data_IF_182834274309
#
_entry.id   IF_182834274309
#
_cell.length_a   1.000
_cell.length_b   1.000
_cell.length_c   1.000
_cell.angle_alpha   90.00
_cell.angle_beta   90.00
_cell.angle_gamma   90.00
#
_symmetry.space_group_name_H-M   'P 1'
#
loop_
_entity.id
_entity.type
_entity.pdbx_description
1 polymer ?
#
# COMPACT_ATOMS: atom_id res chain seq x y z
N UNK A 1 17.79 26.08 5.95
CA UNK A 1 16.81 25.68 7.03
C UNK A 1 15.63 24.97 7.24
N UNK A 2 14.55 25.16 5.89
CA UNK A 2 13.39 24.38 5.44
C UNK A 2 13.96 22.94 5.28
N UNK A 3 14.80 22.60 4.64
CA UNK A 3 14.59 21.43 4.15
C UNK A 3 15.24 20.26 5.44
N UNK A 4 16.24 20.91 6.22
CA UNK A 4 16.66 20.00 7.62
C UNK A 4 15.32 19.79 8.26
N UNK A 5 14.60 20.45 8.76
CA UNK A 5 13.45 20.53 9.87
C UNK A 5 12.24 19.88 8.72
N UNK A 6 12.14 19.57 7.16
CA UNK A 6 11.42 18.89 6.61
C UNK A 6 12.09 17.08 6.62
N UNK A 7 12.97 17.04 6.17
CA UNK A 7 13.85 15.89 6.65
C UNK A 7 13.48 15.28 7.98
N UNK A 8 13.67 16.15 9.14
CA UNK A 8 13.40 15.76 10.33
C UNK A 8 11.82 15.66 10.95
N UNK A 9 11.01 15.52 10.02
CA UNK A 9 9.18 15.65 9.83
C UNK A 9 9.64 14.06 9.27
N UNK A 10 10.39 14.29 7.87
CA UNK A 10 9.98 12.60 7.34
C UNK A 10 10.73 11.37 8.26
N UNK A 11 11.92 11.64 8.79
CA UNK A 11 12.55 10.65 9.48
C UNK A 11 11.54 10.26 11.07
N UNK A 12 10.60 11.19 11.43
CA UNK A 12 9.77 11.32 12.56
C UNK A 12 10.70 12.03 13.97
N UNK A 13 12.05 12.66 13.46
CA UNK A 13 12.80 13.20 14.46
C UNK A 13 11.72 14.51 15.20
N UNK A 14 11.16 15.08 14.67
CA UNK A 14 10.12 15.93 15.29
C UNK A 14 8.68 15.51 14.53
N UNK A 15 8.00 15.79 15.64
CA UNK A 15 6.34 15.66 15.58
C UNK A 15 5.75 17.00 16.08
N UNK A 16 4.30 17.21 15.79
CA UNK A 16 3.24 18.13 15.79
C UNK A 16 2.06 17.40 16.52
N UNK A 17 1.75 17.91 17.88
CA UNK A 17 0.95 17.12 18.34
C UNK A 17 -0.53 17.19 18.13
N UNK A 18 -1.00 18.21 17.20
CA UNK A 18 -1.77 18.31 16.13
C UNK A 18 -2.09 18.37 14.68
N UNK A 19 -1.35 17.23 14.25
CA UNK A 19 -1.34 17.20 12.92
C UNK A 19 -1.40 15.86 12.58
N UNK A 20 -1.93 14.98 12.35
CA UNK A 20 -2.46 13.57 11.73
C UNK A 20 -1.17 13.24 10.84
N UNK A 21 -0.63 14.21 9.76
CA UNK A 21 0.36 13.33 8.74
C UNK A 21 1.76 13.56 9.67
N UNK A 22 2.29 13.89 10.45
CA UNK A 22 3.41 14.39 11.50
C UNK A 22 3.05 14.68 13.06
N UNK A 23 2.27 13.39 13.62
CA UNK A 23 1.80 13.16 14.89
C UNK A 23 3.23 12.25 15.19
N UNK A 24 3.11 12.41 16.76
CA UNK A 24 3.94 11.33 17.76
C UNK A 24 3.74 9.69 16.97
N UNK A 25 4.87 9.69 16.54
CA UNK A 25 4.67 8.18 15.55
C UNK A 25 4.24 6.73 16.84
N UNK A 26 4.62 7.35 18.41
CA UNK A 26 4.12 6.04 19.31
C UNK A 26 2.61 6.52 19.63
N UNK A 27 2.32 6.81 18.82
CA UNK A 27 0.50 7.09 19.13
C UNK A 27 -0.15 6.36 17.84
N UNK A 28 0.67 6.00 17.12
CA UNK A 28 0.42 5.17 15.64
C UNK A 28 0.44 3.22 16.46
N UNK A 29 1.32 3.41 17.66
CA UNK A 29 2.15 1.79 18.53
C UNK A 29 0.29 1.66 18.85
N UNK A 30 0.52 0.64 18.64
CA UNK A 30 -0.65 -0.74 20.01
C UNK A 30 0.28 -0.51 21.01
N UNK A 31 -0.20 -0.11 22.54
CA UNK A 31 0.00 -0.18 23.66
C UNK A 31 0.16 -1.86 23.89
N UNK A 32 1.11 -2.41 24.54
CA UNK A 32 1.79 -3.53 25.33
C UNK A 32 0.64 -4.45 25.79
N UNK A 33 0.00 -3.85 26.40
CA UNK A 33 -1.20 -4.51 27.13
C UNK A 33 -2.27 -5.11 26.30
N UNK A 34 -2.68 -4.36 25.02
CA UNK A 34 -3.66 -4.90 24.29
C UNK A 34 -2.77 -6.07 23.24
N UNK A 35 -1.51 -5.38 23.01
CA UNK A 35 -1.11 -6.48 22.28
C UNK A 35 -0.78 -8.19 23.06
N UNK A 36 -1.08 -7.93 24.18
CA UNK A 36 -0.65 -9.51 24.91
C UNK A 36 -1.76 -10.27 24.58
N UNK A 37 -2.94 -9.63 25.01
CA UNK A 37 -4.33 -9.62 24.84
C UNK A 37 -4.41 -10.36 23.24
N UNK A 38 -3.86 -10.33 22.12
CA UNK A 38 -3.54 -10.45 21.42
C UNK A 38 -3.43 -12.04 20.95
N UNK A 39 -4.55 -13.18 20.53
CA UNK A 39 -3.97 -14.32 20.57
C UNK A 39 -2.68 -15.18 19.90
N UNK A 40 -2.43 -14.19 18.98
CA UNK A 40 -0.71 -14.89 18.91
C UNK A 40 -0.09 -13.81 18.02
N UNK A 41 1.08 -13.44 18.60
CA UNK A 41 1.59 -12.55 18.00
C UNK A 41 2.90 -13.18 16.92
N UNK A 42 3.23 -13.17 15.92
CA UNK A 42 4.05 -14.05 15.40
C UNK A 42 5.51 -13.66 15.51
N UNK A 43 5.10 -12.93 16.65
CA UNK A 43 6.77 -12.34 17.00
C UNK A 43 7.00 -12.77 18.93
N UNK A 44 8.17 -13.25 19.33
CA UNK A 44 8.40 -12.69 21.02
C UNK A 44 7.90 -11.47 21.66
N UNK A 45 7.46 -11.00 22.62
CA UNK A 45 7.47 -9.71 23.23
C UNK A 45 8.27 -9.27 23.94
N UNK A 46 9.59 -10.34 24.17
CA UNK A 46 10.92 -9.90 24.72
C UNK A 46 11.26 -9.58 22.78
N UNK A 47 12.29 -7.88 22.73
CA UNK A 47 12.50 -7.48 22.02
C UNK A 47 14.10 -8.11 21.75
N UNK A 48 14.84 -8.08 22.35
CA UNK A 48 16.22 -8.29 22.75
C UNK A 48 16.24 -9.93 22.09
N UNK A 49 15.66 -10.72 22.35
CA UNK A 49 15.42 -12.17 21.99
C UNK A 49 14.55 -12.04 20.22
N UNK A 50 13.74 -11.34 19.82
CA UNK A 50 13.92 -11.20 18.57
C UNK A 50 14.87 -10.40 18.27
N UNK A 51 15.45 -9.35 18.17
CA UNK A 51 16.40 -8.75 17.84
C UNK A 51 18.03 -10.15 17.69
N UNK A 52 18.24 -10.84 18.62
CA UNK A 52 19.16 -11.61 18.33
C UNK A 52 18.98 -12.81 17.33
N UNK A 53 17.92 -13.36 17.64
CA UNK A 53 17.31 -14.56 16.68
C UNK A 53 17.78 -14.06 15.62
N UNK A 54 17.24 -12.69 14.89
CA UNK A 54 17.26 -12.08 13.82
C UNK A 54 18.13 -11.98 13.13
N UNK A 55 19.36 -11.49 14.14
CA UNK A 55 20.96 -11.34 13.62
C UNK A 55 21.31 -12.24 13.18
N UNK A 56 21.16 -13.49 14.50
CA UNK A 56 21.68 -14.92 13.99
C UNK A 56 21.28 -15.63 12.68
N UNK A 57 19.72 -15.51 12.16
CA UNK A 57 19.80 -16.41 11.41
C UNK A 57 19.74 -15.03 9.90
N UNK A 58 20.35 -14.09 9.74
CA UNK A 58 20.97 -13.33 8.90
C UNK A 58 22.70 -13.62 8.53
N UNK A 59 23.40 -13.75 9.57
CA UNK A 59 24.83 -14.11 9.17
C UNK A 59 24.52 -15.44 8.99
N UNK A 60 23.66 -16.27 10.03
CA UNK A 60 23.93 -17.95 9.03
C UNK A 60 23.42 -18.00 7.33
N UNK A 61 22.27 -16.94 7.21
CA UNK A 61 21.87 -16.82 6.12
C UNK A 61 23.50 -16.14 5.14
N UNK A 62 24.10 -15.15 5.15
CA UNK A 62 25.23 -14.28 4.91
C UNK A 62 26.53 -15.59 4.89
N UNK A 63 26.77 -16.36 5.48
CA UNK A 63 27.75 -17.38 5.64
C UNK A 63 27.37 -18.40 4.49
N UNK A 64 25.48 -18.66 4.41
CA UNK A 64 25.78 -19.52 3.26
C UNK A 64 25.80 -18.77 1.74
N UNK A 65 25.30 -17.55 1.91
CA UNK A 65 25.61 -17.06 0.28
C UNK A 65 26.89 -17.04 0.37
N UNK A 66 27.69 -16.53 1.17
CA UNK A 66 29.11 -16.49 0.67
C UNK A 66 29.81 -18.20 0.50
N UNK A 67 29.55 -19.04 0.94
CA UNK A 67 29.69 -20.11 0.67
C UNK A 67 29.26 -20.95 -0.76
N UNK A 68 27.96 -20.18 -0.99
CA UNK A 68 27.10 -20.86 -2.28
C UNK A 68 28.09 -19.84 -3.52
N UNK A 69 28.43 -18.43 -3.25
CA UNK A 69 29.01 -17.50 -4.52
C UNK A 69 30.71 -17.99 -4.48
N UNK A 70 31.11 -18.45 -3.08
CA UNK A 70 33.21 -19.02 -3.44
C UNK A 70 32.57 -20.47 -4.33
N UNK A 71 31.81 -21.26 -4.11
CA UNK A 71 31.36 -22.62 -4.70
C UNK A 71 31.15 -22.33 -6.44
N UNK A 72 30.78 -21.48 -6.61
CA UNK A 72 29.89 -20.96 -7.85
C UNK A 72 28.02 -21.50 -8.03
N UNK A 73 27.55 -21.92 -6.79
CA UNK A 73 26.70 -22.58 -6.54
C UNK A 73 25.02 -21.83 -6.14
N UNK A 74 25.12 -20.29 -6.46
CA UNK A 74 24.32 -19.71 -6.12
C UNK A 74 22.84 -19.97 -7.02
N UNK A 75 21.77 -20.26 -6.64
CA UNK A 75 20.71 -21.18 -7.32
C UNK A 75 19.67 -19.91 -8.36
N UNK A 76 19.90 -18.48 -8.11
CA UNK A 76 18.68 -17.79 -8.72
C UNK A 76 20.48 -16.40 -8.94
N UNK A 77 21.24 -16.46 -9.24
CA UNK A 77 21.78 -15.48 -9.39
C UNK A 77 23.41 -15.46 -9.35
N UNK A 78 24.21 -14.24 -9.82
CA UNK A 78 25.97 -14.53 -9.50
C UNK A 78 26.35 -13.49 -9.38
N UNK A 79 28.00 -13.30 -8.36
CA UNK A 79 28.56 -12.66 -7.89
C UNK A 79 29.78 -12.41 -8.82
N UNK A 80 30.01 -11.17 -9.87
CA UNK A 80 30.78 -10.95 -10.63
C UNK A 80 31.23 -10.04 -10.19
N UNK A 81 32.47 -9.45 -10.15
CA UNK A 81 33.52 -8.31 -9.97
C UNK A 81 33.19 -7.47 -8.58
N UNK A 82 32.44 -8.05 -7.31
CA UNK A 82 31.83 -7.29 -6.69
C UNK A 82 30.35 -7.29 -6.51
N UNK A 83 29.76 -7.30 -7.61
CA UNK A 83 28.26 -6.90 -8.09
C UNK A 83 27.37 -8.44 -7.88
N UNK A 84 26.04 -8.32 -7.18
CA UNK A 84 25.15 -9.47 -7.17
C UNK A 84 24.19 -8.76 -7.93
N UNK A 85 24.42 -9.83 -9.03
CA UNK A 85 23.20 -9.94 -9.98
C UNK A 85 21.94 -11.05 -9.55
N UNK A 86 20.99 -11.23 -9.26
CA UNK A 86 20.12 -11.80 -8.87
C UNK A 86 19.00 -12.22 -10.31
N UNK A 87 18.65 -13.13 -10.87
CA UNK A 87 17.80 -13.61 -11.75
C UNK A 87 16.61 -12.99 -11.49
N UNK A 88 15.91 -12.77 -12.41
CA UNK A 88 14.43 -12.71 -12.36
C UNK A 88 13.81 -13.58 -11.60
N UNK A 89 12.82 -13.84 -10.80
CA UNK A 89 12.09 -15.00 -10.20
C UNK A 89 10.97 -15.12 -11.44
N UNK A 90 11.30 -16.59 -11.44
CA UNK A 90 9.85 -17.17 -12.02
C UNK A 90 8.67 -16.90 -11.60
N UNK A 91 7.80 -16.83 -12.42
CA UNK A 91 6.07 -17.36 -11.69
C UNK A 91 5.68 -18.88 -11.79
N UNK A 92 5.80 -18.55 -10.43
CA UNK A 92 5.18 -19.83 -9.30
C UNK A 92 3.76 -20.27 -10.10
N UNK A 93 3.09 -19.51 -11.28
CA UNK A 93 1.85 -19.76 -11.70
C UNK A 93 1.67 -20.76 -12.78
N UNK A 94 1.31 -21.93 -12.92
CA UNK A 94 1.52 -22.72 -14.26
C UNK A 94 0.86 -21.93 -15.75
N UNK A 95 1.14 -21.93 -16.47
CA UNK A 95 0.72 -21.13 -17.77
C UNK A 95 -0.88 -21.76 -17.82
N UNK A 96 -0.68 -22.81 -17.55
CA UNK A 96 -2.77 -23.07 -17.89
C UNK A 96 -3.25 -22.24 -16.57
N UNK A 97 -2.87 -21.96 -16.10
CA UNK A 97 -3.95 -21.41 -14.94
C UNK A 97 -3.98 -19.96 -15.71
N UNK A 98 -3.21 -19.07 -16.42
CA UNK A 98 -3.30 -18.25 -17.28
C UNK A 98 -4.60 -17.88 -18.11
N UNK A 99 -5.42 -19.03 -18.46
CA UNK A 99 -6.29 -19.42 -19.64
C UNK A 99 -7.59 -19.64 -18.75
N UNK A 100 -7.37 -20.30 -17.32
CA UNK A 100 -8.60 -20.64 -16.68
C UNK A 100 -9.25 -19.21 -16.11
N UNK A 101 -8.09 -18.39 -15.54
CA UNK A 101 -8.59 -16.64 -15.24
C UNK A 101 -9.52 -16.04 -16.66
N UNK A 102 -8.86 -16.06 -17.98
CA UNK A 102 -9.83 -15.50 -18.69
C UNK A 102 -11.02 -16.31 -18.87
N UNK A 103 -11.21 -17.44 -19.02
CA UNK A 103 -12.33 -18.19 -18.77
C UNK A 103 -13.14 -18.19 -17.59
N UNK A 104 -12.77 -18.01 -16.88
CA UNK A 104 -13.57 -17.74 -15.34
C UNK A 104 -14.34 -15.93 -15.68
N UNK A 105 -13.74 -15.43 -16.17
CA UNK A 105 -13.55 -13.73 -16.08
C UNK A 105 -14.81 -13.93 -17.56
N UNK A 106 -14.88 -14.79 -18.31
CA UNK A 106 -15.71 -14.39 -19.47
C UNK A 106 -17.23 -15.40 -18.61
N UNK A 107 -17.25 -15.80 -17.99
CA UNK A 107 -18.37 -16.80 -16.91
C UNK A 107 -19.01 -15.36 -16.04
N UNK A 108 -18.69 -13.82 -15.68
CA UNK A 108 -19.06 -12.75 -15.04
C UNK A 108 -19.96 -12.39 -16.07
N UNK A 109 -20.99 -11.78 -15.33
CA UNK A 109 -21.73 -10.75 -16.48
C UNK A 109 -21.12 -9.45 -16.56
N UNK A 110 -21.09 -8.71 -17.98
CA UNK A 110 -20.16 -7.21 -18.30
C UNK A 110 -21.40 -6.62 -17.09
N UNK A 111 -20.72 -5.83 -16.07
CA UNK A 111 -21.63 -4.92 -15.49
C UNK A 111 -20.52 -3.48 -15.44
N UNK A 112 -20.87 -2.28 -15.67
CA UNK A 112 -19.97 -1.15 -15.37
C UNK A 112 -19.42 -0.80 -14.26
N UNK A 113 -17.92 -0.57 -13.90
CA UNK A 113 -17.59 -0.70 -12.81
C UNK A 113 -18.21 0.47 -11.77
N UNK A 114 -18.72 1.06 -12.43
CA UNK A 114 -19.07 2.74 -11.27
C UNK A 114 -20.01 1.75 -10.94
N UNK A 115 -21.52 1.32 -11.53
CA UNK A 115 -22.79 0.85 -10.85
C UNK A 115 -21.92 -1.06 -9.91
N UNK A 116 -21.06 -0.95 -9.92
CA UNK A 116 -20.49 -2.46 -9.16
C UNK A 116 -20.04 -1.65 -7.79
N UNK A 117 -19.46 -0.70 -8.24
CA UNK A 117 -18.92 0.63 -6.65
C UNK A 117 -20.19 1.06 -6.54
N UNK A 118 -20.77 1.57 -6.76
CA UNK A 118 -22.22 2.28 -5.98
C UNK A 118 -22.64 0.68 -5.27
N UNK A 119 -22.94 -0.11 -5.68
CA UNK A 119 -23.66 -0.93 -5.34
C UNK A 119 -23.01 -1.58 -3.95
N UNK A 120 -21.68 -1.68 -3.75
CA UNK A 120 -20.23 -2.46 -2.98
C UNK A 120 -20.83 -0.90 -1.57
N UNK A 121 -20.64 -0.03 -2.32
CA UNK A 121 -20.77 1.58 -1.60
C UNK A 121 -22.11 1.50 -0.70
N UNK A 122 -23.16 1.03 -0.87
CA UNK A 122 -24.08 0.95 -0.70
C UNK A 122 -24.19 -0.26 0.49
N UNK A 123 -23.80 -1.44 0.26
CA UNK A 123 -23.48 -2.65 1.13
C UNK A 123 -22.52 -2.46 2.24
N UNK A 124 -21.45 -1.99 1.97
CA UNK A 124 -20.51 -1.19 3.06
C UNK A 124 -20.73 0.20 3.72
N UNK A 125 -20.71 1.05 2.71
CA UNK A 125 -20.63 2.37 3.48
C UNK A 125 -19.29 2.95 3.23
N UNK A 126 -18.41 2.65 2.44
CA UNK A 126 -17.03 2.61 2.33
C UNK A 126 -16.90 4.40 2.21
N UNK A 127 -17.74 5.10 1.30
CA UNK A 127 -17.54 6.05 0.90
C UNK A 127 -17.72 6.92 2.22
N UNK A 128 -18.49 6.69 2.71
CA UNK A 128 -18.31 7.37 4.31
C UNK A 128 -17.10 7.63 4.72
N UNK A 129 -15.67 6.84 4.57
CA UNK A 129 -14.58 7.01 5.39
C UNK A 129 -13.86 8.67 4.63
N UNK A 130 -14.37 8.95 3.17
CA UNK A 130 -13.69 9.71 2.32
C UNK A 130 -14.54 11.31 2.57
N UNK A 131 -14.41 11.88 3.95
CA UNK A 131 -14.51 12.35 4.80
C UNK A 131 -13.91 14.01 4.11
N UNK A 132 -14.78 15.36 4.15
CA UNK A 132 -14.04 16.36 4.25
C UNK A 132 -12.53 16.94 4.88
N UNK A 133 -11.34 16.80 4.16
CA UNK A 133 -10.38 17.15 5.00
C UNK A 133 -10.24 17.92 6.53
N UNK A 134 -10.90 19.04 6.46
CA UNK A 134 -10.79 20.14 6.96
C UNK A 134 -12.06 20.35 7.86
N UNK A 135 -13.09 19.78 7.39
CA UNK A 135 -14.06 19.84 8.35
C UNK A 135 -14.81 18.13 8.60
N UNK A 136 -14.52 17.49 8.22
CA UNK A 136 -15.18 16.01 8.44
C UNK A 136 -16.27 15.94 7.68
N UNK A 137 -17.11 16.79 7.28
CA UNK A 137 -18.34 16.58 6.38
C UNK A 137 -18.26 15.72 5.61
N UNK A 138 -19.24 14.68 5.11
CA UNK A 138 -19.62 12.72 4.30
C UNK A 138 -19.48 14.36 2.97
N UNK A 139 -19.02 13.47 2.33
CA UNK A 139 -18.70 13.75 0.86
C UNK A 139 -20.05 13.91 0.46
N UNK A 140 -20.80 14.82 -0.20
CA UNK A 140 -22.40 14.99 -1.08
C UNK A 140 -22.02 14.30 -1.96
N UNK A 141 -21.44 14.36 -2.95
CA UNK A 141 -21.00 14.22 -4.34
C UNK A 141 -20.36 13.14 -4.18
N UNK A 142 -21.44 11.39 -4.20
CA UNK A 142 -20.98 10.36 -4.19
C UNK A 142 -20.61 9.69 -5.69
N UNK A 143 -21.20 10.08 -6.30
CA UNK A 143 -20.76 9.77 -7.57
C UNK A 143 -19.53 10.45 -8.24
N UNK A 144 -19.31 11.75 -8.09
CA UNK A 144 -17.66 12.24 -8.10
C UNK A 144 -16.81 11.71 -7.34
N UNK A 145 -17.02 11.42 -6.22
CA UNK A 145 -16.17 10.82 -5.08
C UNK A 145 -15.85 9.43 -6.07
N UNK A 146 -16.55 8.62 -6.32
CA UNK A 146 -16.38 7.30 -6.98
C UNK A 146 -15.55 7.09 -8.02
N UNK A 147 -15.96 7.96 -8.67
CA UNK A 147 -15.03 8.50 -10.23
C UNK A 147 -13.94 8.85 -9.88
N UNK A 148 -13.23 9.53 -8.63
CA UNK A 148 -11.57 10.24 -8.37
C UNK A 148 -11.29 8.53 -7.70
N UNK A 149 -12.00 7.78 -6.63
CA UNK A 149 -11.34 6.54 -6.17
C UNK A 149 -11.18 5.52 -7.66
N UNK A 150 -11.78 5.14 -8.72
CA UNK A 150 -11.90 4.69 -9.60
C UNK A 150 -10.52 5.31 -10.19
N UNK A 151 -10.41 6.59 -10.46
CA UNK A 151 -9.18 7.15 -11.24
C UNK A 151 -7.81 7.24 -11.04
N UNK A 152 -8.18 6.92 -9.27
CA UNK A 152 -6.78 6.59 -8.99
C UNK A 152 -6.29 5.37 -8.60
N UNK A 153 -7.89 4.27 -8.04
CA UNK A 153 -7.39 3.26 -8.09
C UNK A 153 -6.85 1.89 -9.13
N UNK A 154 -7.10 3.15 -10.46
CA UNK A 154 -6.75 1.95 -12.19
C UNK A 154 -5.67 2.56 -12.47
N UNK A 155 -4.87 3.84 -11.52
CA UNK A 155 -3.40 4.28 -12.40
C UNK A 155 -4.41 5.02 -13.73
N UNK A 156 -5.42 5.83 -13.66
CA UNK A 156 -5.69 6.28 -15.00
C UNK A 156 -5.62 7.93 -14.83
N UNK A 157 -5.71 8.36 -14.09
CA UNK A 157 -5.60 9.71 -13.56
C UNK A 157 -6.89 10.30 -13.45
N UNK A 158 -7.11 11.95 -12.97
CA UNK A 158 -8.31 12.52 -13.11
C UNK A 158 -8.50 12.92 -14.92
N UNK A 159 -7.67 13.07 -15.35
CA UNK A 159 -8.17 13.86 -17.10
C UNK A 159 -8.64 12.67 -17.88
N UNK A 160 -7.79 11.41 -17.50
CA UNK A 160 -8.52 10.39 -18.53
C UNK A 160 -9.74 10.00 -17.98
N UNK A 161 -10.32 10.40 -16.86
CA UNK A 161 -10.96 9.83 -15.56
C UNK A 161 -12.40 10.37 -16.63
N UNK A 162 -12.35 12.18 -16.09
CA UNK A 162 -13.43 12.75 -16.76
C UNK A 162 -13.73 12.99 -18.30
N UNK A 163 -12.93 12.79 -19.37
CA UNK A 163 -12.65 11.88 -20.37
C UNK A 163 -13.91 10.93 -20.71
N UNK A 164 -13.54 10.08 -19.98
CA UNK A 164 -14.66 8.63 -20.00
C UNK A 164 -15.99 8.64 -19.19
N UNK A 165 -15.85 9.73 -18.31
CA UNK A 165 -17.27 10.03 -17.62
C UNK A 165 -18.19 11.13 -18.09
N UNK A 166 -19.23 10.76 -18.22
CA UNK A 166 -20.39 11.74 -18.76
C UNK A 166 -20.84 12.23 -17.95
N UNK A 167 -20.65 12.46 -16.48
CA UNK A 167 -21.30 13.15 -15.36
C UNK A 167 -20.04 14.65 -14.62
N UNK A 168 -18.78 14.11 -14.64
CA UNK A 168 -17.82 15.34 -14.16
C UNK A 168 -16.70 15.79 -15.15
N UNK A 169 -16.44 16.80 -14.97
CA UNK A 169 -15.23 17.57 -15.47
C UNK A 169 -14.13 17.16 -14.61
N UNK A 170 -12.95 17.58 -15.57
CA UNK A 170 -11.52 17.39 -14.89
C UNK A 170 -11.58 17.99 -13.22
N UNK A 171 -11.88 19.69 -13.26
CA UNK A 171 -12.25 20.65 -12.39
C UNK A 171 -12.85 19.92 -11.43
N UNK A 172 -14.16 19.69 -11.45
CA UNK A 172 -15.17 18.85 -10.30
C UNK A 172 -14.29 17.75 -9.57
N UNK A 173 -14.09 16.76 -10.28
CA UNK A 173 -13.14 15.61 -9.80
C UNK A 173 -11.57 15.89 -9.56
N UNK A 174 -10.74 16.97 -9.54
CA UNK A 174 -9.72 17.51 -9.13
C UNK A 174 -10.12 18.18 -7.46
N UNK A 175 -11.52 19.22 -7.72
CA UNK A 175 -11.86 19.49 -6.32
C UNK A 175 -12.33 18.48 -5.31
N UNK A 176 -12.76 17.36 -5.56
CA UNK A 176 -13.49 16.39 -4.63
C UNK A 176 -12.27 15.09 -4.15
N UNK A 177 -11.51 15.05 -5.36
CA UNK A 177 -9.79 14.92 -4.88
C UNK A 177 -9.11 15.38 -3.72
N UNK A 178 -9.27 16.69 -4.07
CA UNK A 178 -8.00 17.71 -3.06
C UNK A 178 -8.50 17.88 -1.53
N UNK A 179 -10.40 17.27 -1.43
CA UNK A 179 -10.91 17.66 -0.64
C UNK A 179 -11.40 16.18 0.56
N UNK A 180 -11.27 15.22 -0.38
CA UNK A 180 -12.00 14.06 0.41
C UNK A 180 -11.05 12.81 0.11
N UNK A 181 -9.81 12.87 -0.87
CA UNK A 181 -9.20 11.75 -1.07
C UNK A 181 -7.75 12.50 -0.44
N UNK A 182 -6.76 11.57 0.33
CA UNK A 182 -5.38 11.83 0.55
C UNK A 182 -4.76 10.86 -0.46
N UNK A 183 -3.58 10.84 -1.22
CA UNK A 183 -3.10 10.23 -1.85
C UNK A 183 -1.60 9.99 -0.84
N UNK A 184 -1.39 9.08 -0.08
CA UNK A 184 -0.20 8.60 0.53
C UNK A 184 0.72 8.43 -0.95
N UNK A 185 1.13 9.24 -1.36
CA UNK A 185 2.27 9.02 -2.07
C UNK A 185 3.61 8.78 -0.92
N UNK A 186 4.15 7.79 -0.17
CA UNK A 186 4.92 7.69 0.33
C UNK A 186 6.15 7.46 -0.79
#
# INVERSE_FOLDING_TARGET
>A
MLFHLRDAFRSGDVWLSHSRRQSDMKQALVPIEAARETPQLAVPFEPERWIADRRRRTEDGLNRLAKAARDGTLPSGTIENGELRLDRLKSDVPDEASDLVLDLCRCLPEVRITDLLLEVDRATGFADAFTHLRTGAPCKDRIGLLNVILAEGLNLGLSKMAGASSSHDFLQLSRLARWHVESDAI
#
